data_IF_537513005965
#
_entry.id   IF_537513005965
#
_cell.length_a   1.000
_cell.length_b   1.000
_cell.length_c   1.000
_cell.angle_alpha   90.00
_cell.angle_beta   90.00
_cell.angle_gamma   90.00
#
_symmetry.space_group_name_H-M   'P 1'
#
loop_
_entity.id
_entity.type
_entity.pdbx_description
1 polymer ?
#
# COMPACT_ATOMS: atom_id res chain seq x y z
N UNK A 1 -7.71 -19.60 16.90
CA UNK A 1 -6.77 -20.54 16.41
C UNK A 1 -5.95 -19.61 16.16
N UNK A 2 -4.44 -19.62 16.21
CA UNK A 2 -3.32 -18.91 15.64
C UNK A 2 -2.51 -19.24 14.05
N UNK A 3 -2.49 -18.11 13.71
CA UNK A 3 -2.31 -18.42 11.96
C UNK A 3 -1.02 -18.12 12.05
N UNK A 4 0.34 -19.37 10.90
CA UNK A 4 1.21 -19.43 11.04
C UNK A 4 2.07 -18.34 9.69
N UNK A 5 2.57 -17.03 10.03
CA UNK A 5 2.65 -15.90 9.15
C UNK A 5 4.21 -16.17 8.93
N UNK A 6 4.51 -15.95 7.93
CA UNK A 6 5.62 -15.80 7.09
C UNK A 6 5.88 -14.64 6.57
N UNK A 7 7.41 -13.61 6.65
CA UNK A 7 7.43 -12.96 5.40
C UNK A 7 8.28 -12.57 5.02
N UNK A 8 8.63 -12.69 3.47
CA UNK A 8 9.27 -12.62 2.25
C UNK A 8 10.15 -11.42 2.04
N UNK A 9 11.24 -10.99 1.88
CA UNK A 9 11.28 -9.80 1.90
C UNK A 9 11.65 -8.77 3.50
N UNK A 10 12.06 -9.49 4.23
CA UNK A 10 11.71 -9.54 6.07
C UNK A 10 13.34 -8.39 6.14
N UNK A 11 14.02 -8.24 5.66
CA UNK A 11 14.84 -7.31 5.65
C UNK A 11 14.79 -5.47 5.04
N UNK A 12 13.65 -5.35 4.19
CA UNK A 12 13.35 -4.38 3.48
C UNK A 12 12.30 -3.38 5.13
N UNK A 13 12.29 -2.22 4.68
CA UNK A 13 11.94 -1.28 5.46
C UNK A 13 10.06 -1.52 5.65
N UNK A 14 9.37 -1.98 4.44
CA UNK A 14 8.03 -2.73 4.55
C UNK A 14 8.10 -4.24 5.74
N UNK A 15 9.10 -4.58 5.59
CA UNK A 15 9.20 -6.11 6.00
C UNK A 15 9.58 -5.94 7.48
N UNK A 16 9.93 -4.59 8.05
CA UNK A 16 10.19 -4.36 9.49
C UNK A 16 9.54 -4.00 10.36
N UNK A 17 7.69 -3.51 9.31
CA UNK A 17 7.05 -2.65 9.72
C UNK A 17 5.91 -3.96 10.33
N UNK A 18 5.98 -4.88 8.74
CA UNK A 18 5.25 -6.46 8.89
C UNK A 18 5.63 -6.94 10.11
N UNK A 19 6.71 -7.00 10.42
CA UNK A 19 7.45 -7.92 11.91
C UNK A 19 6.95 -7.28 12.66
N UNK A 20 6.75 -5.65 12.89
CA UNK A 20 6.42 -5.51 14.47
C UNK A 20 5.06 -5.44 14.20
N UNK A 21 3.65 -5.67 13.17
CA UNK A 21 2.71 -6.15 13.36
C UNK A 21 2.42 -7.38 13.64
N UNK A 22 3.25 -8.34 13.06
CA UNK A 22 2.63 -9.27 13.09
C UNK A 22 2.91 -9.94 14.71
N UNK A 23 4.19 -9.51 15.46
CA UNK A 23 4.63 -10.01 16.60
C UNK A 23 3.75 -9.62 17.60
N UNK A 24 2.82 -8.40 17.01
CA UNK A 24 2.05 -7.78 17.82
C UNK A 24 0.44 -8.45 17.93
N UNK A 25 0.54 -8.72 16.98
CA UNK A 25 -1.21 -9.31 16.55
C UNK A 25 -1.47 -10.28 17.71
N UNK A 26 -2.68 -10.59 17.76
CA UNK A 26 -2.92 -11.98 18.53
C UNK A 26 -3.42 -13.18 18.25
N UNK A 27 -3.48 -13.40 17.43
CA UNK A 27 -4.10 -14.58 16.61
C UNK A 27 -3.05 -14.81 15.26
N UNK A 28 -1.71 -13.99 15.20
CA UNK A 28 -0.46 -14.48 14.18
C UNK A 28 0.23 -14.87 14.93
N UNK A 29 0.95 -16.14 14.66
CA UNK A 29 2.41 -16.64 14.63
C UNK A 29 3.45 -16.10 13.82
N UNK A 30 4.48 -15.43 14.09
CA UNK A 30 5.43 -15.47 13.17
C UNK A 30 6.22 -16.53 12.93
N UNK A 31 6.01 -17.41 12.25
CA UNK A 31 6.75 -18.61 12.07
C UNK A 31 7.90 -18.58 10.99
N UNK A 32 8.34 -17.90 10.29
CA UNK A 32 9.83 -17.25 9.43
C UNK A 32 10.30 -15.58 9.12
N UNK A 33 10.97 -15.30 8.98
CA UNK A 33 11.58 -14.21 8.29
C UNK A 33 12.19 -14.92 7.18
N UNK A 34 12.49 -14.43 5.89
CA UNK A 34 13.12 -14.55 4.60
C UNK A 34 13.45 -13.69 4.02
N UNK A 35 14.86 -13.64 3.39
CA UNK A 35 15.21 -13.15 2.40
C UNK A 35 15.76 -13.98 1.12
N UNK A 36 16.50 -13.46 -0.01
CA UNK A 36 16.36 -14.10 -0.95
C UNK A 36 17.68 -15.21 -0.66
N UNK A 37 17.97 -16.21 -1.37
CA UNK A 37 18.83 -17.22 -0.86
C UNK A 37 19.79 -16.62 -1.06
N UNK A 38 20.13 -15.58 -1.93
CA UNK A 38 21.65 -14.93 -2.15
C UNK A 38 22.01 -13.64 -1.59
N UNK A 39 21.36 -13.13 -0.49
CA UNK A 39 20.95 -12.09 0.16
C UNK A 39 22.15 -11.66 1.52
N UNK A 40 23.16 -10.90 1.11
CA UNK A 40 23.92 -10.40 2.40
C UNK A 40 23.69 -10.57 3.55
N UNK A 41 22.39 -10.33 3.99
CA UNK A 41 21.76 -10.25 4.98
C UNK A 41 21.12 -11.31 6.04
N UNK A 42 20.89 -12.48 4.98
CA UNK A 42 21.11 -14.22 5.50
C UNK A 42 22.04 -14.72 6.81
N UNK A 43 20.94 -15.18 7.78
CA UNK A 43 21.44 -15.26 9.05
C UNK A 43 21.52 -14.69 9.71
N UNK A 44 21.31 -13.07 9.32
CA UNK A 44 21.68 -11.98 10.33
C UNK A 44 20.42 -12.13 11.28
N UNK A 45 20.63 -11.04 12.59
CA UNK A 45 19.50 -11.06 13.24
C UNK A 45 18.89 -9.94 12.41
N UNK A 46 17.45 -9.92 12.57
CA UNK A 46 16.84 -8.39 11.77
C UNK A 46 16.43 -7.59 12.78
N UNK A 47 16.98 -7.94 14.42
CA UNK A 47 17.12 -6.35 14.72
C UNK A 47 18.67 -5.76 14.37
N UNK A 48 19.72 -6.37 14.00
CA UNK A 48 20.96 -5.81 13.66
C UNK A 48 20.91 -5.20 12.32
N UNK A 49 19.83 -5.00 11.58
CA UNK A 49 19.14 -4.09 10.39
C UNK A 49 18.42 -3.36 11.39
N UNK A 50 17.41 -3.77 12.17
CA UNK A 50 16.42 -2.64 12.35
C UNK A 50 16.22 -2.41 13.88
N UNK A 51 16.92 -1.86 14.16
CA UNK A 51 17.66 -1.20 15.45
C UNK A 51 15.73 -1.40 16.81
N UNK A 52 14.79 -0.70 15.63
CA UNK A 52 13.38 -0.95 16.76
C UNK A 52 12.78 -2.17 17.27
N UNK A 53 13.57 -3.25 16.64
CA UNK A 53 13.25 -4.61 16.81
C UNK A 53 14.26 -5.14 18.06
N UNK A 54 15.08 -4.41 18.27
CA UNK A 54 15.88 -5.14 19.14
C UNK A 54 15.20 -5.38 20.58
N UNK A 55 15.38 -6.91 21.18
CA UNK A 55 14.95 -7.08 22.61
C UNK A 55 13.25 -7.25 22.03
N UNK A 56 12.68 -7.32 21.01
CA UNK A 56 11.65 -7.10 20.28
C UNK A 56 11.05 -8.33 19.68
N UNK A 57 12.20 -8.44 18.32
CA UNK A 57 12.12 -9.91 17.77
C UNK A 57 13.77 -9.78 17.00
N UNK A 58 14.64 -10.96 18.14
CA UNK A 58 15.52 -11.19 17.31
C UNK A 58 16.05 -11.67 16.99
N UNK A 59 15.38 -12.18 15.53
CA UNK A 59 14.99 -13.57 14.68
C UNK A 59 15.88 -13.52 14.22
N UNK A 60 16.49 -14.58 13.22
CA UNK A 60 17.71 -14.78 11.80
C UNK A 60 16.92 -14.61 10.48
N UNK A 61 17.24 -13.72 10.02
CA UNK A 61 16.36 -14.15 8.51
C UNK A 61 17.76 -14.91 7.67
N UNK A 62 16.52 -16.17 7.28
CA UNK A 62 16.50 -17.40 6.64
C UNK A 62 16.49 -17.09 5.26
N UNK A 63 17.61 -17.76 4.49
CA UNK A 63 17.67 -17.79 3.06
C UNK A 63 16.08 -19.16 2.40
N UNK A 64 15.98 -18.18 1.45
CA UNK A 64 14.43 -18.57 1.12
C UNK A 64 14.78 -19.54 0.14
N UNK A 65 15.64 -21.09 0.33
CA UNK A 65 16.19 -21.52 -0.44
C UNK A 65 15.02 -22.96 -1.36
N UNK A 66 14.44 -23.10 -0.73
CA UNK A 66 13.21 -23.66 -0.60
C UNK A 66 11.74 -23.41 -0.89
N UNK A 67 11.04 -22.57 -1.29
CA UNK A 67 9.53 -22.01 -1.06
C UNK A 67 8.62 -23.05 -1.02
N UNK A 68 8.81 -24.04 -1.44
CA UNK A 68 8.11 -25.28 -1.62
C UNK A 68 7.39 -25.62 0.04
N UNK A 69 8.94 -26.00 0.20
CA UNK A 69 8.81 -26.58 2.02
C UNK A 69 8.71 -25.31 2.43
N UNK A 70 8.98 -23.98 2.24
CA UNK A 70 8.29 -23.14 3.45
C UNK A 70 6.98 -22.83 3.72
N UNK A 71 6.42 -23.07 2.11
CA UNK A 71 4.87 -23.00 2.29
C UNK A 71 4.06 -23.95 2.96
N UNK A 72 4.27 -25.62 2.94
CA UNK A 72 3.89 -26.50 4.00
C UNK A 72 3.95 -25.90 5.18
N UNK A 73 4.52 -25.07 6.04
CA UNK A 73 4.56 -24.50 7.00
C UNK A 73 4.02 -23.50 7.07
N UNK A 74 3.18 -22.45 6.54
CA UNK A 74 2.52 -21.37 6.76
C UNK A 74 1.16 -21.05 5.85
N UNK A 75 0.12 -20.87 6.71
CA UNK A 75 -1.11 -20.26 6.78
C UNK A 75 -1.05 -18.60 5.67
N UNK A 76 -0.47 -17.95 6.14
CA UNK A 76 -0.25 -16.89 5.40
C UNK A 76 1.19 -16.19 5.28
N UNK A 77 0.94 -15.56 3.94
CA UNK A 77 2.44 -15.19 3.55
C UNK A 77 2.17 -14.11 3.02
N UNK A 78 2.99 -12.53 3.53
CA UNK A 78 3.40 -11.63 3.44
C UNK A 78 5.13 -11.85 2.15
N UNK A 79 4.22 -10.87 0.59
CA UNK A 79 5.28 -11.20 -0.09
C UNK A 79 6.01 -9.25 -0.01
N UNK A 80 7.12 -8.81 0.37
CA UNK A 80 7.21 -7.54 0.51
C UNK A 80 8.79 -7.58 -0.21
N UNK A 81 8.82 -8.22 -1.70
CA UNK A 81 9.95 -8.90 -2.70
C UNK A 81 9.65 -7.52 -3.61
N UNK A 82 10.59 -7.77 -5.04
CA UNK A 82 10.67 -6.94 -6.12
C UNK A 82 8.91 -7.60 -6.70
N UNK A 83 8.86 -6.81 -8.13
CA UNK A 83 7.70 -7.27 -8.46
C UNK A 83 7.53 -8.59 -9.16
N UNK A 84 8.78 -8.87 -10.23
CA UNK A 84 9.20 -10.15 -10.70
C UNK A 84 9.40 -11.39 -9.70
N UNK A 85 10.00 -10.97 -8.54
CA UNK A 85 10.14 -12.21 -7.34
C UNK A 85 8.78 -12.58 -7.06
N UNK A 86 7.76 -11.15 -6.61
CA UNK A 86 6.72 -11.84 -6.24
C UNK A 86 5.92 -12.63 -7.32
N UNK A 87 6.07 -11.93 -8.35
CA UNK A 87 5.15 -12.90 -9.52
C UNK A 87 5.43 -14.34 -9.54
N UNK A 88 6.65 -14.64 -9.25
CA UNK A 88 7.11 -16.20 -9.19
C UNK A 88 6.81 -16.91 -8.21
N UNK A 89 6.95 -15.89 -7.18
CA UNK A 89 6.64 -16.50 -5.67
C UNK A 89 5.26 -16.59 -5.27
N UNK A 90 4.35 -16.15 -5.31
CA UNK A 90 2.91 -16.36 -5.21
C UNK A 90 2.30 -17.26 -5.94
N UNK A 91 2.29 -18.01 -6.81
CA UNK A 91 2.00 -19.05 -7.17
C UNK A 91 2.12 -20.64 -6.53
N UNK A 92 3.21 -20.67 -5.87
CA UNK A 92 4.13 -21.71 -5.30
C UNK A 92 3.56 -21.58 -3.71
N UNK A 93 3.06 -20.68 -3.29
CA UNK A 93 2.55 -20.38 -1.88
C UNK A 93 1.22 -20.50 -1.93
N UNK A 94 0.36 -20.08 -2.93
CA UNK A 94 -1.17 -20.42 -3.22
C UNK A 94 -1.38 -21.95 -3.85
N UNK A 95 -0.49 -22.66 -4.33
CA UNK A 95 -0.53 -23.62 -4.43
C UNK A 95 -0.30 -24.99 -3.38
N UNK A 96 -0.01 -24.73 -2.29
CA UNK A 96 -0.09 -25.15 -0.75
C UNK A 96 -0.97 -24.45 0.13
N UNK A 97 -1.68 -24.27 -0.34
CA UNK A 97 -3.16 -23.46 0.09
C UNK A 97 -2.78 -22.07 1.31
N UNK A 98 -1.98 -21.46 1.07
CA UNK A 98 -1.31 -20.16 1.81
C UNK A 98 -2.15 -19.01 1.29
N UNK A 99 -2.71 -18.51 2.31
CA UNK A 99 -3.22 -16.98 1.52
C UNK A 99 -2.01 -16.38 1.79
N UNK A 100 -2.10 -15.42 0.53
CA UNK A 100 -0.90 -14.13 0.20
C UNK A 100 -1.10 -12.94 0.04
N UNK A 101 -0.62 -12.29 0.61
CA UNK A 101 -0.64 -10.80 0.85
C UNK A 101 0.16 -10.59 -0.22
N UNK A 102 0.52 -9.88 -1.37
CA UNK A 102 1.66 -9.39 -2.23
C UNK A 102 1.61 -7.74 -2.50
N UNK A 103 2.81 -7.49 -1.55
CA UNK A 103 2.72 -5.84 -1.56
C UNK A 103 3.42 -4.77 -2.38
N UNK A 104 3.97 -6.42 -3.84
CA UNK A 104 4.74 -5.68 -4.52
C UNK A 104 3.87 -5.19 -5.61
N UNK A 105 3.80 -5.03 -6.88
CA UNK A 105 2.77 -4.60 -8.17
C UNK A 105 2.34 -5.51 -9.14
N UNK A 106 2.68 -6.99 -8.63
CA UNK A 106 2.81 -7.82 -9.59
C UNK A 106 1.42 -8.35 -9.94
N UNK A 107 0.29 -8.08 -9.16
CA UNK A 107 -1.25 -8.28 -9.31
C UNK A 107 -2.18 -7.21 -9.23
N UNK A 108 -1.72 -6.30 -9.13
CA UNK A 108 -2.73 -5.36 -9.19
C UNK A 108 -3.42 -4.63 -9.82
N UNK A 109 -2.99 -4.80 -11.26
CA UNK A 109 -4.16 -4.38 -12.49
C UNK A 109 -4.60 -5.93 -13.11
N UNK A 110 -5.78 -6.57 -13.30
CA UNK A 110 -6.07 -7.24 -14.25
C UNK A 110 -6.44 -7.32 -15.24
N UNK A 111 -5.07 -7.23 -16.43
CA UNK A 111 -4.78 -7.00 -17.36
C UNK A 111 -2.87 -7.17 -17.94
N UNK A 112 -2.94 -8.52 -18.30
CA UNK A 112 -1.90 -8.93 -18.60
C UNK A 112 -1.13 -8.29 -19.15
N UNK A 113 -0.97 -7.34 -20.24
CA UNK A 113 -0.64 -6.14 -21.39
C UNK A 113 -0.19 -4.92 -20.03
N UNK A 114 -0.59 -5.14 -19.20
CA UNK A 114 -0.33 -3.85 -18.55
C UNK A 114 1.22 -4.16 -17.80
N UNK A 115 1.75 -5.12 -17.27
CA UNK A 115 2.78 -5.85 -16.91
C UNK A 115 4.24 -5.66 -17.52
N UNK A 116 4.53 -5.82 -19.04
CA UNK A 116 4.85 -5.84 -19.81
C UNK A 116 5.28 -3.57 -20.04
N UNK A 117 3.99 -3.54 -19.82
CA UNK A 117 4.32 -1.75 -20.38
C UNK A 117 4.64 -0.67 -19.18
N UNK A 118 4.48 -1.25 -17.98
CA UNK A 118 4.66 -0.45 -16.16
C UNK A 118 5.42 -1.38 -15.66
N UNK A 119 6.09 -2.91 -15.64
CA UNK A 119 6.67 -3.43 -14.60
C UNK A 119 7.64 -3.82 -15.57
N UNK A 120 7.99 -3.88 -16.69
CA UNK A 120 8.96 -4.69 -17.15
C UNK A 120 8.92 -6.25 -17.52
N UNK A 121 8.07 -7.30 -17.27
CA UNK A 121 8.04 -8.18 -17.06
C UNK A 121 6.30 -9.01 -18.10
N UNK A 122 6.71 -10.33 -18.63
CA UNK A 122 5.44 -10.90 -18.81
C UNK A 122 4.99 -11.56 -17.92
N UNK A 123 3.35 -11.16 -17.60
CA UNK A 123 2.74 -11.47 -16.76
C UNK A 123 2.35 -12.86 -16.97
N UNK A 124 2.88 -14.07 -16.05
CA UNK A 124 2.65 -15.62 -16.59
C UNK A 124 2.19 -16.54 -15.96
N UNK A 125 1.25 -15.75 -14.87
CA UNK A 125 0.15 -16.53 -14.13
C UNK A 125 -1.72 -15.63 -14.30
N UNK A 126 -1.86 -15.99 -15.18
CA UNK A 126 -3.00 -15.46 -15.75
C UNK A 126 -4.28 -15.88 -15.12
N UNK A 127 -4.79 -16.90 -14.52
CA UNK A 127 -5.33 -17.37 -13.77
C UNK A 127 -5.28 -16.85 -11.96
N UNK A 128 -4.00 -16.44 -11.30
CA UNK A 128 -4.19 -15.80 -10.28
C UNK A 128 -4.03 -14.60 -10.23
N UNK A 129 -3.83 -13.65 -11.52
CA UNK A 129 -4.18 -12.65 -11.74
C UNK A 129 -5.58 -12.00 -11.53
N UNK A 130 -6.03 -13.36 -12.49
CA UNK A 130 -8.03 -12.73 -12.62
C UNK A 130 -8.31 -13.11 -10.73
N UNK A 131 -7.65 -13.61 -10.15
CA UNK A 131 -8.50 -13.79 -8.72
C UNK A 131 -7.88 -12.97 -7.86
N UNK A 132 -6.61 -12.28 -8.39
CA UNK A 132 -5.87 -11.21 -7.24
C UNK A 132 -7.38 -10.14 -7.21
N UNK A 133 -7.59 -9.97 -5.42
CA UNK A 133 -8.43 -9.08 -5.13
C UNK A 133 -7.26 -7.55 -4.97
N UNK A 134 -8.20 -6.32 -5.40
CA UNK A 134 -7.03 -5.40 -5.21
C UNK A 134 -7.03 -5.12 -3.36
N UNK A 135 -6.29 -4.39 -3.00
CA UNK A 135 -6.16 -4.62 -1.37
C UNK A 135 -6.75 -3.28 -0.98
N UNK A 136 -7.47 -2.56 -1.29
CA UNK A 136 -8.11 -0.97 -0.58
C UNK A 136 -9.28 -1.30 -0.18
N UNK A 137 -8.76 -1.96 1.09
CA UNK A 137 -9.67 -2.42 2.53
C UNK A 137 -10.79 -1.81 2.52
N UNK A 138 -11.09 -0.76 2.55
CA UNK A 138 -12.26 0.34 2.69
C UNK A 138 -12.97 -0.27 1.37
N UNK A 139 -12.62 -0.66 0.87
CA UNK A 139 -13.06 -0.50 -0.62
C UNK A 139 -13.98 -1.97 -0.94
N UNK A 140 -13.14 -3.32 -0.58
CA UNK A 140 -13.09 -4.70 -1.00
C UNK A 140 -13.40 -5.25 0.25
N UNK A 141 -14.17 -5.00 1.11
CA UNK A 141 -13.98 -5.88 2.31
C UNK A 141 -14.86 -7.10 2.11
N UNK A 142 -16.17 -6.97 1.27
CA UNK A 142 -16.77 -8.35 0.35
C UNK A 142 -15.44 -9.64 0.38
N UNK A 143 -15.40 -9.02 -1.01
CA UNK A 143 -13.81 -9.77 -1.61
C UNK A 143 -12.32 -10.15 -0.73
N UNK A 144 -12.44 -9.57 -0.20
CA UNK A 144 -11.46 -9.55 0.62
C UNK A 144 -11.88 -11.01 1.48
N UNK A 145 -12.65 -10.67 1.92
CA UNK A 145 -13.40 -12.21 2.72
C UNK A 145 -13.16 -13.58 2.39
N UNK A 146 -13.34 -13.80 0.50
CA UNK A 146 -13.20 -14.83 -0.21
C UNK A 146 -11.12 -14.81 -0.60
N UNK A 147 -10.87 -13.81 -0.49
CA UNK A 147 -9.72 -13.67 -1.47
C UNK A 147 -8.65 -14.52 -1.16
N UNK A 148 -7.87 -15.67 -2.07
CA UNK A 148 -6.68 -16.30 -1.88
C UNK A 148 -5.20 -15.43 -1.84
N UNK A 149 -5.58 -15.13 -2.84
CA UNK A 149 -4.46 -13.35 -3.01
C UNK A 149 -5.06 -12.02 -3.06
N UNK A 150 -4.08 -11.46 -2.53
CA UNK A 150 -4.29 -9.41 -1.74
C UNK A 150 -3.28 -9.15 -2.72
N UNK A 151 -3.40 -8.00 -3.75
CA UNK A 151 -3.01 -7.51 -4.20
C UNK A 151 -2.57 -6.29 -3.71
N UNK A 152 -1.68 -5.55 -2.83
CA UNK A 152 -1.87 -4.49 -1.54
C UNK A 152 -1.46 -3.22 -2.78
N UNK A 153 -2.10 -2.41 -2.50
CA UNK A 153 -2.24 -1.41 -3.40
C UNK A 153 -0.86 -0.41 -3.18
N UNK A 154 -0.50 0.35 -4.01
CA UNK A 154 0.69 0.93 -3.81
C UNK A 154 0.65 2.25 -2.92
N UNK A 155 1.51 2.78 -2.54
CA UNK A 155 1.53 3.88 -1.54
C UNK A 155 0.91 5.01 -2.03
N UNK A 156 1.37 5.65 -3.34
CA UNK A 156 0.71 6.83 -3.82
C UNK A 156 -0.73 6.65 -4.15
N UNK A 157 -1.36 5.10 -5.01
CA UNK A 157 -2.31 4.86 -4.99
C UNK A 157 -3.71 4.78 -3.72
N UNK A 158 -2.88 4.36 -2.81
CA UNK A 158 -3.79 3.99 -1.76
C UNK A 158 -4.27 5.58 -1.12
N UNK A 159 -3.17 6.61 -0.70
CA UNK A 159 -3.52 7.83 -0.38
C UNK A 159 -4.32 8.68 -2.04
N UNK A 160 -4.29 8.53 -2.66
CA UNK A 160 -5.15 8.89 -4.31
C UNK A 160 -6.41 8.42 -3.96
N UNK A 161 -6.52 7.31 -3.93
CA UNK A 161 -7.67 6.62 -4.38
C UNK A 161 -8.82 6.61 -3.11
N UNK A 162 -8.46 6.64 -1.83
CA UNK A 162 -8.86 7.12 -0.72
C UNK A 162 -9.73 8.47 -0.31
N UNK A 163 -8.87 9.31 -1.67
CA UNK A 163 -9.42 10.78 -1.40
C UNK A 163 -10.17 10.96 -2.72
N UNK A 164 -10.31 10.84 -3.79
CA UNK A 164 -11.09 10.57 -4.57
C UNK A 164 -12.31 9.88 -5.57
N UNK A 165 -11.87 8.70 -4.79
CA UNK A 165 -12.95 7.38 -5.48
C UNK A 165 -14.24 7.86 -4.57
N UNK A 166 -14.59 8.02 -3.41
CA UNK A 166 -15.41 8.75 -2.91
C UNK A 166 -16.63 10.02 -3.70
N UNK A 167 -15.80 10.76 -3.85
CA UNK A 167 -16.18 12.12 -4.80
C UNK A 167 -16.62 11.64 -6.52
N UNK A 168 -15.97 10.96 -6.84
CA UNK A 168 -15.84 10.40 -8.53
C UNK A 168 -17.57 9.36 -8.13
N UNK A 169 -17.26 8.25 -7.20
CA UNK A 169 -18.98 7.58 -7.54
C UNK A 169 -19.46 8.29 -7.19
N UNK A 170 -19.83 9.83 -6.46
CA UNK A 170 -21.11 10.41 -6.22
C UNK A 170 -21.50 11.33 -7.47
N UNK A 171 -20.43 11.30 -8.46
CA UNK A 171 -20.76 12.20 -9.55
C UNK A 171 -20.53 13.66 -9.31
N UNK A 172 -19.86 13.81 -8.58
CA UNK A 172 -19.48 15.35 -8.47
C UNK A 172 -18.35 15.87 -8.82
N UNK A 173 -17.69 15.51 -9.74
CA UNK A 173 -16.29 15.98 -10.68
C UNK A 173 -16.78 15.84 -11.92
N UNK A 174 -16.54 17.20 -12.69
CA UNK A 174 -16.38 17.61 -14.12
C UNK A 174 -15.33 16.23 -14.60
N UNK A 175 -16.11 15.71 -15.88
CA UNK A 175 -15.48 14.39 -16.37
C UNK A 175 -14.69 15.08 -17.96
N UNK A 176 -14.98 16.02 -17.97
CA UNK A 176 -13.89 17.06 -18.88
C UNK A 176 -12.49 17.47 -18.26
N UNK A 177 -12.41 18.27 -16.91
CA UNK A 177 -10.99 17.30 -16.59
C UNK A 177 -10.69 16.35 -15.64
N UNK A 178 -9.14 15.79 -16.25
CA UNK A 178 -8.77 15.10 -15.37
C UNK A 178 -8.13 15.24 -13.89
N UNK A 179 -8.68 14.67 -13.06
CA UNK A 179 -7.88 15.35 -11.72
C UNK A 179 -6.24 15.21 -11.86
N UNK A 180 -5.62 16.29 -11.03
CA UNK A 180 -4.37 16.49 -11.34
C UNK A 180 -3.88 16.22 -9.81
N UNK A 181 -2.96 15.45 -9.35
CA UNK A 181 -2.46 14.62 -8.30
C UNK A 181 -0.97 14.96 -7.99
N UNK A 182 -0.82 15.90 -7.59
CA UNK A 182 0.85 16.02 -7.00
C UNK A 182 0.85 15.57 -5.86
N UNK A 183 2.12 14.65 -5.34
CA UNK A 183 1.88 13.66 -4.07
C UNK A 183 3.65 13.73 -3.73
N UNK A 184 3.91 13.97 -2.46
CA UNK A 184 5.33 13.84 -2.09
C UNK A 184 5.42 12.54 -1.21
N UNK A 185 6.36 12.02 -1.48
CA UNK A 185 6.78 11.13 -0.55
C UNK A 185 8.22 10.94 0.19
N UNK A 186 8.15 10.56 1.09
CA UNK A 186 9.85 10.50 1.85
C UNK A 186 10.32 9.05 1.45
N UNK A 187 11.85 9.76 1.73
CA UNK A 187 12.65 8.65 0.82
C UNK A 187 12.65 6.97 1.02
N UNK A 188 12.05 6.86 2.39
CA UNK A 188 11.82 5.12 2.46
C UNK A 188 11.03 4.50 1.65
N UNK A 189 10.07 5.45 0.62
CA UNK A 189 9.40 4.70 -0.49
C UNK A 189 10.78 3.88 -1.54
N UNK A 190 11.84 4.48 -1.65
CA UNK A 190 12.63 4.30 -2.54
C UNK A 190 13.33 2.46 -1.94
N UNK A 191 13.29 2.50 -1.13
CA UNK A 191 13.45 0.58 -0.24
C UNK A 191 14.86 1.04 0.23
N UNK A 192 15.29 -0.04 1.32
CA UNK A 192 16.62 0.34 1.76
C UNK A 192 18.06 0.54 0.89
N UNK A 193 18.23 -0.12 -0.07
CA UNK A 193 19.01 -0.14 -0.96
C UNK A 193 19.74 1.27 -1.42
N UNK A 194 21.00 1.37 -0.73
CA UNK A 194 21.73 2.58 -1.46
C UNK A 194 21.64 3.11 -2.59
N UNK A 195 21.36 4.32 -2.76
CA UNK A 195 21.51 5.09 -4.12
C UNK A 195 22.00 6.80 -3.88
N UNK A 196 21.93 7.34 -4.83
CA UNK A 196 22.78 8.41 -4.94
C UNK A 196 20.93 9.16 -4.45
N UNK A 197 20.11 9.15 -5.13
CA UNK A 197 18.88 9.44 -5.12
C UNK A 197 18.41 9.79 -3.50
N UNK A 198 18.58 8.64 -2.38
CA UNK A 198 18.43 8.77 -1.52
C UNK A 198 19.57 8.56 -0.50
N UNK A 199 20.49 9.27 -0.90
CA UNK A 199 21.44 9.50 0.09
C UNK A 199 21.82 11.21 0.72
N UNK A 200 21.77 11.65 2.03
CA UNK A 200 22.00 12.42 2.60
C UNK A 200 22.12 14.01 2.03
N UNK A 201 23.13 13.69 1.23
CA UNK A 201 23.68 15.37 0.47
C UNK A 201 23.36 15.37 -0.83
N UNK A 202 22.30 14.56 -1.72
CA UNK A 202 21.83 14.08 -2.97
C UNK A 202 20.41 14.21 -2.73
N UNK A 203 19.71 14.21 -1.86
CA UNK A 203 18.31 13.55 -1.84
C UNK A 203 17.62 15.36 -1.96
N UNK A 204 16.99 15.86 -2.72
CA UNK A 204 16.54 16.90 -2.62
C UNK A 204 14.92 16.81 -2.80
N UNK A 205 13.93 17.84 -2.83
CA UNK A 205 12.67 17.78 -3.35
C UNK A 205 12.59 18.20 -4.52
N UNK A 206 11.89 17.31 -5.49
CA UNK A 206 11.76 17.28 -6.57
C UNK A 206 10.59 16.27 -7.06
N UNK A 207 10.22 16.39 -8.47
CA UNK A 207 9.33 15.97 -9.23
C UNK A 207 10.13 14.13 -9.72
N UNK A 208 9.59 13.39 -9.91
CA UNK A 208 10.28 12.51 -10.92
C UNK A 208 9.04 11.15 -11.68
N UNK A 209 9.57 10.62 -12.54
CA UNK A 209 8.68 9.74 -13.44
C UNK A 209 7.52 10.83 -13.74
N UNK A 210 7.33 11.77 -14.39
CA UNK A 210 6.46 12.92 -14.73
C UNK A 210 6.38 12.06 -16.24
N UNK A 211 4.78 11.15 -16.03
CA UNK A 211 3.87 10.82 -17.47
C UNK A 211 4.47 9.37 -17.25
N UNK A 212 5.54 8.43 -16.55
CA UNK A 212 5.74 7.72 -17.07
C UNK A 212 6.46 6.43 -15.16
N UNK A 213 5.44 7.62 -14.47
CA UNK A 213 5.37 6.29 -13.16
C UNK A 213 4.29 5.61 -13.17
N UNK A 214 4.79 4.55 -12.80
CA UNK A 214 3.84 3.09 -12.65
C UNK A 214 2.30 3.03 -11.85
N UNK A 215 2.56 4.52 -10.87
CA UNK A 215 1.35 4.39 -9.97
C UNK A 215 0.31 5.56 -10.96
N UNK A 216 0.66 5.68 -11.74
CA UNK A 216 -0.58 6.85 -12.47
C UNK A 216 -1.25 5.47 -13.13
N UNK A 217 -1.13 4.58 -14.18
CA UNK A 217 -1.78 3.91 -14.97
C UNK A 217 -2.55 2.87 -13.37
N UNK A 218 -1.89 2.60 -12.61
CA UNK A 218 -2.88 2.05 -11.44
C UNK A 218 -3.74 2.40 -10.74
N UNK A 219 -3.59 4.00 -10.42
CA UNK A 219 -4.86 4.85 -9.89
C UNK A 219 -5.92 4.71 -10.60
N UNK A 220 -5.52 5.23 -12.43
CA UNK A 220 -6.26 5.51 -13.47
C UNK A 220 -7.56 3.95 -13.15
N UNK A 221 -6.72 2.92 -13.55
CA UNK A 221 -7.39 1.66 -13.51
C UNK A 221 -8.22 1.19 -12.80
N UNK A 222 -8.17 1.81 -11.10
CA UNK A 222 -9.07 1.59 -10.21
C UNK A 222 -10.17 2.47 -9.87
N UNK A 223 -9.41 3.85 -10.46
CA UNK A 223 -11.08 4.74 -10.87
C UNK A 223 -11.50 4.66 -11.55
N UNK A 224 -11.25 3.77 -12.19
CA UNK A 224 -12.33 4.25 -13.94
C UNK A 224 -12.32 5.33 -14.40
N UNK A 225 -10.78 6.36 -14.24
CA UNK A 225 -10.85 7.67 -14.91
C UNK A 225 -9.30 8.44 -14.84
N UNK A 226 -8.88 8.53 -16.40
CA UNK A 226 -7.64 9.05 -16.37
C UNK A 226 -7.27 10.17 -15.33
N UNK A 227 -5.89 10.27 -14.82
CA UNK A 227 -5.36 11.15 -13.86
C UNK A 227 -4.64 12.09 -14.47
N UNK A 228 -3.99 12.99 -13.97
CA UNK A 228 -2.61 13.13 -14.46
C UNK A 228 -1.75 13.37 -12.84
N UNK A 229 -0.40 12.67 -12.93
CA UNK A 229 0.05 12.29 -11.39
C UNK A 229 1.48 12.69 -11.61
N UNK A 230 1.89 13.38 -10.76
CA UNK A 230 3.07 14.09 -10.15
C UNK A 230 3.59 13.22 -8.94
N UNK A 231 4.74 12.47 -8.75
CA UNK A 231 5.12 12.37 -7.93
C UNK A 231 6.50 13.01 -7.64
N UNK A 232 6.61 13.63 -6.05
CA UNK A 232 7.41 13.80 -5.60
C UNK A 232 8.43 12.97 -4.73
N UNK A 233 9.81 13.21 -4.53
CA UNK A 233 10.40 13.04 -3.62
C UNK A 233 10.75 13.88 -2.51
N UNK A 234 10.66 13.80 -1.34
CA UNK A 234 11.03 14.97 -0.45
C UNK A 234 11.77 14.10 0.16
N UNK A 235 12.71 15.56 1.15
CA UNK A 235 13.64 15.41 1.39
C UNK A 235 13.54 14.52 3.26
N UNK A 236 12.68 14.12 3.43
CA UNK A 236 12.54 13.66 4.70
C UNK A 236 12.04 11.84 4.46
N UNK A 237 12.23 11.36 5.71
CA UNK A 237 12.18 9.79 6.08
C UNK A 237 10.50 9.29 5.47
N UNK A 238 9.65 9.63 5.88
CA UNK A 238 8.53 9.15 6.20
C UNK A 238 7.35 9.69 5.75
N UNK A 239 6.43 9.44 5.44
CA UNK A 239 5.13 9.61 4.73
C UNK A 239 4.31 10.09 3.76
N UNK A 240 3.52 10.05 3.01
CA UNK A 240 3.01 10.71 1.65
C UNK A 240 2.27 11.56 1.82
N UNK A 241 2.08 12.76 1.43
CA UNK A 241 0.93 14.08 1.48
C UNK A 241 0.81 14.26 0.41
N UNK A 242 -0.70 13.82 -0.39
CA UNK A 242 -1.19 14.02 -1.82
C UNK A 242 -2.21 15.52 -1.57
N UNK A 243 -1.68 16.31 -2.56
CA UNK A 243 -2.49 16.88 -3.24
C UNK A 243 -3.55 17.05 -4.34
N UNK A 244 -4.57 17.06 -4.49
CA UNK A 244 -5.43 16.80 -5.56
C UNK A 244 -6.22 18.03 -6.12
N UNK A 245 -6.04 18.46 -6.89
CA UNK A 245 -6.66 19.36 -8.37
C UNK A 245 -8.23 18.76 -8.70
N UNK A 246 -9.12 19.37 -8.60
CA UNK A 246 -10.05 18.69 -9.31
C UNK A 246 -11.21 20.07 -9.39
N UNK A 247 -12.14 19.64 -10.66
CA UNK A 247 -12.98 20.51 -11.14
C UNK A 247 -14.52 20.13 -10.85
N UNK A 248 -15.05 20.65 -10.00
CA UNK A 248 -16.35 20.12 -9.87
C UNK A 248 -17.24 20.31 -11.02
N UNK A 249 -18.40 19.35 -11.09
CA UNK A 249 -19.68 19.39 -11.74
C UNK A 249 -20.24 20.99 -11.24
N UNK A 250 -20.86 21.19 -12.76
CA UNK A 250 -21.95 22.10 -12.19
C UNK A 250 -22.91 22.71 -10.83
N UNK A 251 -22.69 23.28 -10.46
CA UNK A 251 -23.72 23.09 -9.29
C UNK A 251 -23.25 22.84 -7.72
N UNK A 252 -22.31 21.65 -8.12
CA UNK A 252 -21.77 21.06 -6.83
C UNK A 252 -21.06 21.91 -5.82
N UNK A 253 -21.42 22.07 -4.07
CA UNK A 253 -21.24 22.45 -3.45
C UNK A 253 -20.50 21.87 -2.55
N UNK A 254 -19.44 22.53 -1.53
CA UNK A 254 -18.23 21.90 -0.55
C UNK A 254 -19.03 21.04 0.35
N UNK A 255 -20.35 21.25 0.71
CA UNK A 255 -21.53 20.79 1.45
C UNK A 255 -21.50 19.21 1.10
N UNK A 256 -21.81 19.22 -0.49
CA UNK A 256 -21.96 17.36 -0.86
C UNK A 256 -20.94 17.01 -1.13
N UNK A 257 -19.62 17.65 -1.07
CA UNK A 257 -17.91 17.02 -1.14
C UNK A 257 -18.08 16.42 0.12
N UNK A 258 -18.26 16.79 1.51
CA UNK A 258 -17.74 16.92 2.41
C UNK A 258 -18.74 15.17 3.04
N UNK A 259 -20.14 15.12 2.54
CA UNK A 259 -21.19 14.34 2.94
C UNK A 259 -20.68 13.19 2.35
N UNK A 260 -20.79 13.21 0.62
CA UNK A 260 -19.79 11.89 -0.32
C UNK A 260 -18.62 11.66 0.74
N UNK A 261 -17.67 12.31 0.87
CA UNK A 261 -16.39 11.63 2.39
C UNK A 261 -16.56 11.27 3.24
N UNK A 262 -17.87 11.73 3.90
CA UNK A 262 -18.13 11.00 5.65
C UNK A 262 -19.19 10.17 5.40
N UNK A 263 -19.73 10.18 4.66
CA UNK A 263 -20.78 8.63 4.17
C UNK A 263 -19.69 7.77 3.60
N UNK A 264 -19.02 7.44 2.80
CA UNK A 264 -17.55 6.82 2.33
C UNK A 264 -16.83 5.84 3.41
N UNK A 265 -16.97 7.22 4.39
CA UNK A 265 -15.85 6.58 5.39
C UNK A 265 -16.59 6.75 6.88
N UNK A 266 -18.08 6.59 7.24
CA UNK A 266 -18.57 6.58 8.26
C UNK A 266 -18.32 5.20 9.51
N UNK A 267 -17.92 3.96 8.67
CA UNK A 267 -17.46 2.69 9.12
C UNK A 267 -15.89 2.43 9.06
N UNK A 268 -15.27 3.17 8.08
CA UNK A 268 -14.18 3.14 7.85
C UNK A 268 -12.85 3.77 9.24
N UNK A 269 -12.49 2.71 9.93
CA UNK A 269 -11.91 3.38 11.09
C UNK A 269 -10.24 3.82 11.42
N UNK A 270 -9.91 3.80 10.13
CA UNK A 270 -8.37 4.09 9.63
C UNK A 270 -8.39 5.43 8.43
N UNK A 271 -9.58 5.45 8.35
CA UNK A 271 -9.59 6.75 7.48
C UNK A 271 -10.10 7.85 7.99
N UNK A 272 -9.49 8.78 7.99
CA UNK A 272 -10.52 10.55 9.04
C UNK A 272 -10.24 11.26 8.13
N UNK A 273 -12.08 11.44 7.62
CA UNK A 273 -12.43 12.69 6.85
C UNK A 273 -12.63 13.72 8.08
N UNK A 274 -11.28 15.27 7.47
CA UNK A 274 -11.22 16.33 8.41
C UNK A 274 -12.30 17.50 8.22
N UNK A 275 -12.50 18.14 9.34
CA UNK A 275 -13.91 19.44 9.00
C UNK A 275 -13.21 20.25 8.11
N UNK A 276 -14.29 20.33 7.32
CA UNK A 276 -14.37 21.48 6.00
C UNK A 276 -13.40 22.31 6.27
N UNK A 277 -12.71 22.99 5.16
CA UNK A 277 -11.29 23.74 5.18
C UNK A 277 -10.28 23.46 6.02
N UNK A 278 -9.88 22.30 6.83
CA UNK A 278 -9.05 21.71 7.29
C UNK A 278 -8.17 20.51 5.91
N UNK A 279 -6.69 21.07 6.54
CA UNK A 279 -6.01 20.27 5.61
C UNK A 279 -5.26 18.90 6.41
N UNK A 280 -4.76 18.00 5.37
CA UNK A 280 -4.15 16.77 5.72
C UNK A 280 -2.97 17.00 6.24
N UNK A 281 -1.90 16.50 7.69
CA UNK A 281 -0.38 16.75 7.86
C UNK A 281 -0.08 16.09 7.75
N UNK A 282 1.29 15.75 7.32
CA UNK A 282 1.68 14.13 7.39
C UNK A 282 2.38 13.44 9.33
N UNK A 283 2.18 15.13 10.01
CA UNK A 283 2.75 14.76 11.12
C UNK A 283 1.56 14.01 12.25
N UNK A 284 0.18 13.90 11.66
CA UNK A 284 -0.71 13.59 12.37
C UNK A 284 -1.01 11.65 11.84
N UNK A 285 -0.52 11.34 11.05
CA UNK A 285 -0.41 10.36 10.09
C UNK A 285 0.80 9.58 10.06
N UNK A 286 2.02 9.97 10.70
CA UNK A 286 3.58 9.35 10.33
C UNK A 286 3.69 8.33 11.68
N UNK A 287 3.74 7.17 11.62
CA UNK A 287 4.28 5.71 12.27
C UNK A 287 2.81 5.44 12.76
N UNK A 288 1.52 5.85 11.87
CA UNK A 288 0.22 5.38 12.46
C UNK A 288 -0.49 4.71 11.09
N UNK A 289 -1.43 3.81 11.13
CA UNK A 289 -1.93 2.94 9.88
C UNK A 289 -2.98 4.48 9.77
N UNK A 290 -3.48 5.25 9.99
CA UNK A 290 -4.65 6.59 9.53
C UNK A 290 -4.13 7.30 7.76
N UNK A 291 -5.54 7.32 7.56
CA UNK A 291 -5.47 8.36 6.13
C UNK A 291 -6.21 9.55 6.77
N UNK A 292 -5.62 10.51 6.59
CA UNK A 292 -6.12 11.81 6.87
C UNK A 292 -6.68 12.39 5.46
N UNK A 293 -7.73 12.72 5.20
CA UNK A 293 -8.36 13.88 4.37
C UNK A 293 -9.14 14.51 4.40
N UNK A 294 -8.19 15.63 4.00
CA UNK A 294 -9.03 17.06 3.76
C UNK A 294 -9.54 17.82 2.61
N UNK A 295 -10.55 18.53 2.56
CA UNK A 295 -11.04 19.19 1.49
C UNK A 295 -11.40 20.71 1.74
N UNK A 296 -11.02 21.68 0.54
CA UNK A 296 -11.77 22.54 0.16
C UNK A 296 -12.42 22.78 -1.00
N UNK A 297 -13.12 23.35 -1.52
CA UNK A 297 -13.61 24.16 -2.51
C UNK A 297 -14.11 25.32 -3.04
N UNK A 298 -13.90 26.13 -4.06
CA UNK A 298 -14.19 27.26 -4.39
C UNK A 298 -13.90 27.71 -5.80
N UNK A 299 -14.66 28.36 -6.53
CA UNK A 299 -14.98 29.01 -7.80
C UNK A 299 -14.99 27.85 -8.75
N UNK A 300 -15.44 26.61 -8.41
CA UNK A 300 -15.97 25.27 -9.24
C UNK A 300 -14.61 24.39 -8.97
N UNK A 301 -13.96 24.75 -8.17
CA UNK A 301 -12.73 23.69 -8.44
C UNK A 301 -12.76 23.12 -6.84
N UNK A 302 -12.09 22.15 -6.70
CA UNK A 302 -11.51 20.62 -5.14
C UNK A 302 -10.43 21.06 -5.21
N UNK A 303 -9.79 20.61 -3.57
CA UNK A 303 -8.81 20.70 -3.52
C UNK A 303 -8.89 19.56 -2.79
N UNK A 304 -8.58 18.16 -2.68
CA UNK A 304 -8.37 17.15 -2.04
C UNK A 304 -7.39 17.22 -1.27
N UNK A 305 -6.87 16.90 0.14
CA UNK A 305 -5.56 16.92 0.91
C UNK A 305 -5.70 15.09 1.32
N UNK A 306 -4.66 14.42 1.08
CA UNK A 306 -4.56 13.21 1.50
C UNK A 306 -3.35 12.50 2.12
N UNK A 307 -3.17 12.61 3.30
CA UNK A 307 -1.75 12.09 3.90
C UNK A 307 -2.23 10.22 4.50
N UNK A 308 -0.69 9.93 4.67
CA UNK A 308 -0.31 8.56 5.27
C UNK A 308 0.87 8.15 5.97
N UNK A 309 1.46 7.06 6.35
CA UNK A 309 2.25 6.68 6.36
C UNK A 309 2.90 6.06 5.71
N UNK A 310 3.32 5.85 4.09
CA UNK A 310 4.31 5.47 3.53
C UNK A 310 4.50 4.02 3.64
N UNK A 311 5.14 3.56 5.07
CA UNK A 311 4.96 2.07 4.87
C UNK A 311 4.35 1.49 5.57
N UNK A 312 3.48 2.43 6.91
CA UNK A 312 2.01 1.59 6.92
C UNK A 312 0.83 1.73 6.48
N UNK A 313 -0.10 2.42 6.67
CA UNK A 313 -1.57 2.74 5.53
C UNK A 313 -0.89 2.66 4.15
N UNK A 314 0.49 2.70 3.55
CA UNK A 314 0.78 2.64 2.12
C UNK A 314 1.03 1.35 1.81
N UNK A 315 1.39 0.37 3.04
CA UNK A 315 2.17 -0.69 2.89
C UNK A 315 1.79 -1.84 3.84
N UNK A 316 2.39 -1.84 4.89
CA UNK A 316 2.45 -2.58 5.80
C UNK A 316 1.39 -3.11 6.82
N UNK A 317 0.52 -1.97 7.26
CA UNK A 317 -0.72 -1.67 7.89
C UNK A 317 -1.80 -2.16 7.38
N UNK A 318 -2.10 -1.25 5.72
CA UNK A 318 -3.32 -1.77 4.71
C UNK A 318 -3.41 -3.58 4.39
N UNK A 319 -1.96 -3.97 4.66
CA UNK A 319 -1.68 -5.28 4.44
C UNK A 319 -1.94 -6.37 5.65
N UNK A 320 -2.36 -5.81 6.47
CA UNK A 320 -2.61 -6.43 7.80
C UNK A 320 -4.10 -5.93 7.93
N UNK A 321 -4.86 -4.94 7.60
CA UNK A 321 -6.20 -4.82 7.57
C UNK A 321 -6.73 -5.58 6.50
N UNK A 322 -6.65 -6.21 5.21
CA UNK A 322 -6.73 -6.70 4.35
C UNK A 322 -7.16 -8.12 4.95
N UNK A 323 -5.98 -8.53 5.67
CA UNK A 323 -5.46 -9.91 6.48
C UNK A 323 -6.57 -10.01 8.19
N UNK A 324 -6.64 -8.95 8.06
CA UNK A 324 -7.77 -8.73 9.29
C UNK A 324 -9.74 -8.89 8.60
N UNK A 325 -10.02 -8.22 7.50
CA UNK A 325 -10.85 -8.76 7.04
C UNK A 325 -11.53 -9.75 6.71
N UNK A 326 -10.07 -10.40 5.76
CA UNK A 326 -9.88 -11.90 5.54
C UNK A 326 -10.27 -12.60 6.43
N UNK A 327 -9.87 -12.63 7.25
CA UNK A 327 -10.33 -13.27 8.47
C UNK A 327 -11.23 -13.42 9.74
N UNK A 328 -11.79 -12.53 9.35
CA UNK A 328 -13.17 -12.00 10.27
C UNK A 328 -12.24 -11.83 11.96
N UNK A 329 -11.14 -11.01 11.46
CA UNK A 329 -10.72 -10.45 12.97
C UNK A 329 -10.91 -8.73 13.27
N UNK A 330 -11.33 -8.23 13.93
CA UNK A 330 -11.41 -6.93 14.29
C UNK A 330 -10.56 -5.77 13.08
N UNK A 331 -10.93 -5.22 12.54
CA UNK A 331 -10.08 -4.18 11.71
C UNK A 331 -8.75 -3.68 11.56
N UNK A 332 -8.96 -2.90 13.00
CA UNK A 332 -7.99 -2.16 13.61
C UNK A 332 -7.15 -3.12 14.25
N UNK A 333 -7.02 -4.56 14.43
CA UNK A 333 -6.27 -5.10 15.38
C UNK A 333 -4.78 -4.92 14.83
N UNK A 334 -3.68 -5.11 16.34
CA UNK A 334 -2.23 -4.62 15.88
C UNK A 334 -2.21 -3.45 15.13
N UNK A 335 -2.90 -2.53 14.39
CA UNK A 335 -2.68 -1.26 13.78
C UNK A 335 -2.93 -0.15 14.47
N UNK A 336 -3.66 -0.32 15.40
CA UNK A 336 -3.95 0.87 16.81
C UNK A 336 -4.02 0.78 17.95
#
# INVERSE_FOLDING_TARGET
>A
MTLNTIIVGASGYTGAELIALVHRHPQLHLAGLYVSAGSEDANRPVSALHGQLRGVVDRPLMPLSSPQDVAKQADVVFLATAHAVSHDLAPIFLAQGCVVFDLSGAYRVNQADFYPAHYGFAHQSPTWLEQAVYGLAEWQQEALSAAQLVAVPGCYPTASQLALKPVLDAGLLDKQMWPVINATSGVTGAGRKASLTNSFCEVSLHAYGVFSHRHQPEIAAHLDTPVIFTPHLGSYKRGILATITAKLAPGVSEAEVGQALSHAYQEAPLVRVLPAGEVAKLQAVQHTGFCDIGYQAAHGHLILTSAIDNLLKGAASQAVQCLNLKFGFAETTAIV
#
